data_IF_504680807748
#
_entry.id   IF_504680807748
#
_cell.length_a   1.000
_cell.length_b   1.000
_cell.length_c   1.000
_cell.angle_alpha   90.00
_cell.angle_beta   90.00
_cell.angle_gamma   90.00
#
_symmetry.space_group_name_H-M   'P 1'
#
loop_
_entity.id
_entity.type
_entity.pdbx_description
1 polymer ?
#
# COMPACT_ATOMS: atom_id res chain seq x y z
N UNK A 1 22.80 -3.75 10.85
CA UNK A 1 23.29 -4.40 9.59
C UNK A 1 22.12 -3.57 8.63
N UNK A 2 22.20 -3.04 7.63
CA UNK A 2 21.60 -2.00 6.99
C UNK A 2 21.01 -3.41 5.80
N UNK A 3 19.73 -3.22 5.39
CA UNK A 3 19.13 -4.30 4.74
C UNK A 3 18.25 -3.59 3.11
N UNK A 4 18.00 -4.21 2.69
CA UNK A 4 17.19 -3.68 1.06
C UNK A 4 16.07 -5.11 1.24
N UNK A 5 14.42 -4.67 0.86
CA UNK A 5 13.64 -5.17 0.42
C UNK A 5 13.88 -5.72 -1.18
N UNK A 6 13.13 -6.77 -1.36
CA UNK A 6 12.68 -6.98 -2.42
C UNK A 6 11.50 -8.43 -2.65
N UNK A 7 10.40 -7.85 -3.43
CA UNK A 7 9.47 -8.31 -3.84
C UNK A 7 8.29 -8.52 -2.28
N UNK A 8 7.45 -9.14 -2.38
CA UNK A 8 5.93 -9.05 -1.70
C UNK A 8 4.76 -7.72 -2.08
N UNK A 9 3.78 -7.65 -1.65
CA UNK A 9 2.99 -6.75 -2.21
C UNK A 9 3.89 -5.18 -1.43
N UNK A 10 3.85 -4.58 -2.48
CA UNK A 10 4.44 -3.26 -1.94
C UNK A 10 3.25 -2.63 -1.38
N UNK A 11 3.74 -1.88 -0.42
CA UNK A 11 2.91 -1.59 1.18
C UNK A 11 2.07 -0.54 -0.09
N UNK A 12 2.35 0.30 -0.71
CA UNK A 12 1.69 1.09 -1.33
C UNK A 12 0.77 0.91 -2.49
N UNK A 13 0.80 -0.55 -2.70
CA UNK A 13 0.30 -1.30 -3.49
C UNK A 13 -0.93 -1.72 -3.07
N UNK A 14 -0.90 -1.81 -2.07
CA UNK A 14 -2.41 -2.66 -1.42
C UNK A 14 -3.30 -1.67 -1.46
N UNK A 15 -4.72 -2.27 -1.25
CA UNK A 15 -5.55 -1.62 -1.15
C UNK A 15 -6.21 -0.25 -0.83
N UNK A 16 -6.14 -1.07 0.78
CA UNK A 16 -6.54 -0.09 1.71
C UNK A 16 -5.45 1.01 1.58
N UNK A 17 -4.29 1.08 1.69
CA UNK A 17 -3.05 2.20 1.05
C UNK A 17 -3.60 3.11 -0.15
N UNK A 18 -3.76 2.38 -1.09
CA UNK A 18 -4.46 3.04 -2.51
C UNK A 18 -5.48 3.49 -2.12
N UNK A 19 -6.40 3.15 -1.18
CA UNK A 19 -7.38 4.41 -0.59
C UNK A 19 -7.28 5.72 0.11
N UNK A 20 -6.37 5.18 1.01
CA UNK A 20 -5.69 6.67 1.15
C UNK A 20 -5.12 7.40 0.71
N UNK A 21 -4.82 7.05 -0.41
CA UNK A 21 -3.59 7.50 -1.71
C UNK A 21 -4.39 8.04 -2.27
N UNK A 22 -5.19 7.52 -2.87
CA UNK A 22 -6.45 8.07 -3.37
C UNK A 22 -7.56 9.56 -2.58
N UNK A 23 -7.15 9.87 -1.99
CA UNK A 23 -7.40 10.66 -0.91
C UNK A 23 -6.44 11.91 -1.13
N UNK A 24 -5.47 11.43 -0.31
CA UNK A 24 -4.23 12.33 -0.41
C UNK A 24 -3.71 13.20 -1.73
N UNK A 25 -4.09 12.33 -3.05
CA UNK A 25 -4.11 13.05 -4.38
C UNK A 25 -5.13 14.20 -4.28
N UNK A 26 -6.33 13.83 -3.88
CA UNK A 26 -7.32 14.74 -4.67
C UNK A 26 -7.09 15.98 -3.22
N UNK A 27 -6.39 15.81 -2.40
CA UNK A 27 -6.44 16.99 -1.74
C UNK A 27 -5.25 17.73 -2.45
N UNK A 28 -3.87 17.14 -2.16
CA UNK A 28 -3.14 17.67 -3.18
C UNK A 28 -3.47 18.40 -4.99
N UNK A 29 -3.79 17.48 -5.62
CA UNK A 29 -4.01 17.83 -6.82
C UNK A 29 -5.98 17.73 -7.44
N UNK A 30 -6.77 18.83 -6.90
CA UNK A 30 -8.39 18.49 -7.14
C UNK A 30 -8.87 18.09 -8.52
N UNK A 31 -7.95 17.77 -9.36
CA UNK A 31 -7.85 17.92 -10.82
C UNK A 31 -7.81 16.52 -11.50
N UNK A 32 -7.24 15.49 -10.48
CA UNK A 32 -7.06 14.13 -10.46
C UNK A 32 -8.53 13.19 -10.47
N UNK A 33 -8.48 12.94 -12.24
CA UNK A 33 -9.82 12.23 -11.96
C UNK A 33 -9.87 10.97 -11.67
N UNK A 34 -8.80 9.96 -11.75
CA UNK A 34 -8.33 8.33 -11.43
C UNK A 34 -8.44 9.02 -10.00
N UNK A 35 -7.92 9.50 -8.94
CA UNK A 35 -8.03 9.85 -7.59
C UNK A 35 -9.54 10.05 -7.12
N UNK A 36 -9.95 10.84 -7.71
CA UNK A 36 -11.41 11.11 -7.49
C UNK A 36 -12.68 9.62 -7.62
N UNK A 37 -12.21 9.09 -8.69
CA UNK A 37 -13.31 8.12 -8.75
C UNK A 37 -12.72 6.87 -7.98
N UNK A 38 -11.32 6.75 -7.27
CA UNK A 38 -11.33 5.25 -6.49
C UNK A 38 -11.77 5.97 -5.22
N UNK A 39 -11.46 7.45 -4.81
CA UNK A 39 -11.92 7.75 -3.91
C UNK A 39 -13.67 7.75 -3.62
N UNK A 40 -14.19 8.15 -4.70
CA UNK A 40 -15.67 8.11 -4.62
C UNK A 40 -16.64 6.92 -4.13
N UNK A 41 -15.63 5.65 -4.93
CA UNK A 41 -16.38 4.42 -5.07
C UNK A 41 -15.71 3.86 -3.55
N UNK A 42 -14.80 4.56 -2.79
CA UNK A 42 -14.99 4.23 -1.70
C UNK A 42 -16.34 3.41 -0.59
N UNK A 43 -17.08 4.47 -1.06
CA UNK A 43 -18.17 5.13 -0.44
C UNK A 43 -19.54 3.65 -0.50
N UNK A 44 -20.06 3.59 0.36
CA UNK A 44 -21.34 2.31 -0.01
C UNK A 44 -22.36 2.88 -0.58
N UNK A 45 -22.81 2.04 -1.63
CA UNK A 45 -23.84 2.78 -2.94
C UNK A 45 -23.32 3.70 -3.45
N UNK A 46 -22.21 3.88 -3.91
CA UNK A 46 -21.49 4.70 -4.43
C UNK A 46 -20.71 4.08 -5.91
N UNK A 47 -21.56 3.56 -7.01
CA UNK A 47 -20.83 2.87 -8.05
C UNK A 47 -20.19 3.57 -9.21
N UNK A 48 -19.52 2.84 -9.60
CA UNK A 48 -18.61 3.95 -11.02
C UNK A 48 -18.99 4.68 -11.90
N UNK A 49 -20.33 4.21 -12.32
CA UNK A 49 -20.95 5.03 -13.06
C UNK A 49 -21.49 6.27 -12.33
N UNK A 50 -21.81 6.18 -10.91
CA UNK A 50 -22.22 7.52 -10.08
C UNK A 50 -20.95 8.05 -9.11
N UNK A 51 -19.78 7.64 -9.14
CA UNK A 51 -18.94 7.96 -8.99
C UNK A 51 -17.79 9.05 -10.13
N UNK A 52 -18.31 8.32 -11.70
CA UNK A 52 -17.88 9.13 -12.71
C UNK A 52 -18.65 10.49 -12.93
N UNK A 53 -19.83 10.29 -13.21
CA UNK A 53 -20.51 11.19 -13.37
C UNK A 53 -19.98 12.89 -12.24
N UNK A 54 -20.00 12.19 -11.12
CA UNK A 54 -19.59 13.59 -9.92
C UNK A 54 -18.33 13.72 -9.97
N UNK A 55 -17.51 12.89 -10.28
CA UNK A 55 -15.90 13.26 -10.54
C UNK A 55 -16.09 13.92 -11.69
N UNK A 56 -16.09 14.08 -12.94
CA UNK A 56 -16.80 15.30 -13.98
C UNK A 56 -16.82 16.20 -13.55
N UNK A 57 -17.99 16.75 -12.38
CA UNK A 57 -18.40 17.63 -12.01
C UNK A 57 -17.19 18.57 -11.45
N UNK A 58 -16.39 17.54 -10.28
CA UNK A 58 -15.72 18.32 -9.66
C UNK A 58 -14.54 18.69 -10.15
N UNK A 59 -13.91 18.14 -11.55
CA UNK A 59 -12.93 18.45 -11.76
C UNK A 59 -13.35 20.20 -12.90
N UNK A 60 -14.83 20.54 -13.16
CA UNK A 60 -14.90 21.84 -13.37
C UNK A 60 -15.09 22.89 -11.97
N UNK A 61 -14.55 22.41 -11.14
CA UNK A 61 -13.85 23.12 -9.95
C UNK A 61 -12.93 23.44 -9.46
N UNK A 62 -12.39 24.08 -9.38
CA UNK A 62 -10.95 24.74 -9.66
C UNK A 62 -10.79 24.87 -7.79
N UNK A 63 -11.88 25.50 -7.30
CA UNK A 63 -11.79 26.11 -6.08
C UNK A 63 -12.33 24.89 -5.03
N UNK A 64 -11.64 24.42 -3.81
CA UNK A 64 -11.93 23.39 -2.73
C UNK A 64 -13.41 23.48 -2.22
N UNK A 65 -14.16 24.86 -1.95
CA UNK A 65 -15.01 25.74 -1.30
C UNK A 65 -16.15 24.79 -2.33
N UNK A 66 -16.08 24.93 -3.87
CA UNK A 66 -17.08 24.26 -4.65
C UNK A 66 -17.36 23.46 -4.57
N UNK A 67 -16.16 22.61 -4.66
CA UNK A 67 -15.76 21.07 -4.23
C UNK A 67 -16.53 20.69 -2.81
N UNK A 68 -16.45 20.97 -2.09
CA UNK A 68 -16.90 20.78 -0.53
C UNK A 68 -18.63 20.91 -0.54
N UNK A 69 -19.12 21.85 -1.23
CA UNK A 69 -20.35 21.87 -1.60
C UNK A 69 -20.95 20.44 -2.51
N UNK A 70 -20.30 20.38 -3.55
CA UNK A 70 -21.17 19.17 -4.63
C UNK A 70 -21.01 18.14 -3.65
N UNK A 71 -19.74 17.33 -2.67
CA UNK A 71 -19.47 16.75 -2.36
C UNK A 71 -21.10 16.77 -1.20
N UNK A 72 -20.83 17.71 -0.25
CA UNK A 72 -22.08 17.51 0.50
C UNK A 72 -23.22 17.06 0.12
N UNK A 73 -24.13 18.16 -1.20
CA UNK A 73 -25.35 17.85 -1.66
C UNK A 73 -25.09 16.34 -2.27
N UNK A 74 -24.30 15.69 -2.49
CA UNK A 74 -23.84 14.32 -3.07
C UNK A 74 -24.79 13.34 -1.88
N UNK A 75 -24.15 13.70 -0.56
CA UNK A 75 -24.70 13.17 0.52
C UNK A 75 -24.14 11.71 0.89
N UNK A 76 -23.29 11.57 0.07
CA UNK A 76 -22.94 9.60 0.49
C UNK A 76 -21.13 9.47 1.29
N UNK A 77 -20.87 10.55 1.37
CA UNK A 77 -19.77 10.96 2.35
C UNK A 77 -20.00 11.56 3.68
N UNK A 78 -19.69 10.84 4.73
CA UNK A 78 -20.29 11.63 6.01
C UNK A 78 -19.55 13.07 6.34
N UNK A 79 -20.03 14.35 6.86
CA UNK A 79 -20.02 15.63 7.31
C UNK A 79 -18.64 15.48 7.81
N UNK A 80 -18.52 14.22 9.09
CA UNK A 80 -17.06 14.86 9.65
C UNK A 80 -15.72 14.35 8.77
N UNK A 81 -16.00 12.94 7.63
CA UNK A 81 -15.07 13.05 6.71
C UNK A 81 -14.85 14.64 5.52
N UNK A 82 -15.86 15.06 5.13
CA UNK A 82 -15.46 16.28 4.88
C UNK A 82 -14.71 17.36 5.22
N UNK A 83 -15.30 17.86 6.42
CA UNK A 83 -14.44 18.56 7.80
C UNK A 83 -13.31 18.57 8.12
N UNK A 84 -12.74 17.13 8.10
CA UNK A 84 -11.52 16.75 8.21
C UNK A 84 -10.66 16.81 6.54
N UNK A 85 -11.61 16.76 5.75
CA UNK A 85 -10.99 16.84 4.04
C UNK A 85 -10.69 17.92 3.73
N UNK A 86 -11.11 19.45 4.50
CA UNK A 86 -11.06 20.57 4.73
C UNK A 86 -10.32 21.13 5.02
N UNK A 87 -9.73 20.40 6.38
CA UNK A 87 -8.49 20.36 7.38
C UNK A 87 -7.40 20.03 6.66
N UNK A 88 -6.85 18.62 6.29
CA UNK A 88 -6.20 18.45 5.31
C UNK A 88 -5.81 19.33 3.82
N UNK A 89 -6.76 20.82 3.63
CA UNK A 89 -6.78 21.42 2.58
C UNK A 89 -5.58 22.62 2.37
N UNK A 90 -5.08 22.78 4.01
CA UNK A 90 -4.42 23.80 4.88
C UNK A 90 -3.00 23.35 5.00
N UNK A 91 -3.21 22.19 5.38
CA UNK A 91 -1.80 21.13 5.74
C UNK A 91 -1.11 21.10 4.99
N UNK A 92 -1.15 21.36 3.82
CA UNK A 92 -0.13 20.16 2.68
C UNK A 92 1.41 20.30 3.04
N UNK A 93 1.43 21.34 3.71
CA UNK A 93 2.67 20.94 3.91
C UNK A 93 3.53 20.40 5.07
N UNK A 94 2.54 19.77 5.87
CA UNK A 94 2.51 19.21 7.17
C UNK A 94 2.20 17.58 6.58
N UNK A 95 2.82 17.20 5.99
CA UNK A 95 2.69 15.57 5.04
C UNK A 95 2.30 14.73 6.52
N UNK A 96 2.61 14.42 7.26
CA UNK A 96 2.70 13.15 8.45
C UNK A 96 1.48 13.64 9.34
N UNK A 97 1.18 15.04 9.57
CA UNK A 97 -0.49 15.59 9.66
C UNK A 97 -1.74 15.45 8.59
N UNK A 98 -1.03 15.82 7.44
CA UNK A 98 -2.38 15.67 6.43
C UNK A 98 -2.49 14.16 6.53
N UNK A 99 -1.73 13.15 6.23
CA UNK A 99 -1.42 11.62 6.40
C UNK A 99 -2.35 11.02 7.38
N UNK A 100 -1.96 11.35 8.62
CA UNK A 100 -3.32 11.04 9.65
C UNK A 100 -4.63 11.20 9.92
N UNK A 101 -4.94 12.57 9.54
CA UNK A 101 -5.89 13.14 9.49
C UNK A 101 -6.43 12.36 7.90
N UNK A 102 -5.91 12.13 7.20
CA UNK A 102 -6.71 11.57 5.97
C UNK A 102 -6.74 9.76 6.24
N UNK A 103 -5.68 9.02 7.21
CA UNK A 103 -6.23 7.82 7.98
C UNK A 103 -7.55 7.70 9.05
N UNK A 104 -7.90 8.69 9.85
CA UNK A 104 -9.12 9.61 10.27
C UNK A 104 -10.32 9.87 9.74
N UNK A 105 -10.38 10.19 8.46
CA UNK A 105 -11.34 10.40 7.14
C UNK A 105 -11.46 9.03 7.09
N UNK A 106 -11.08 8.16 6.87
CA UNK A 106 -11.37 7.25 5.98
C UNK A 106 -11.78 5.63 6.58
N UNK A 107 -10.83 5.45 7.70
CA UNK A 107 -10.67 4.53 8.66
C UNK A 107 -12.38 3.58 9.07
N UNK A 108 -13.21 4.24 9.47
CA UNK A 108 -14.78 3.77 9.82
C UNK A 108 -15.07 3.26 8.37
N UNK A 109 -14.96 3.87 7.26
CA UNK A 109 -14.80 2.94 6.06
C UNK A 109 -14.42 2.06 5.05
N UNK A 110 -13.12 1.94 5.65
CA UNK A 110 -12.08 0.92 5.64
C UNK A 110 -12.29 -0.20 6.23
N UNK A 111 -12.72 0.10 7.74
CA UNK A 111 -12.83 -1.32 8.31
C UNK A 111 -14.09 -1.73 7.84
N UNK A 112 -14.92 -1.10 7.33
CA UNK A 112 -16.30 -1.95 7.22
C UNK A 112 -15.83 -2.69 5.32
N UNK A 113 -15.21 -2.08 4.37
CA UNK A 113 -14.97 -2.66 3.58
C UNK A 113 -14.18 -3.72 3.76
N UNK A 114 -13.26 -3.76 4.41
CA UNK A 114 -12.24 -4.81 4.74
C UNK A 114 -12.65 -5.66 5.96
N UNK A 115 -13.64 -5.67 6.71
CA UNK A 115 -13.61 -6.63 7.62
C UNK A 115 -13.05 -7.79 8.34
N UNK A 116 -12.92 -8.41 7.20
CA UNK A 116 -12.46 -10.08 7.31
C UNK A 116 -10.39 -9.53 7.92
N UNK A 117 -9.91 -8.58 7.56
CA UNK A 117 -8.39 -8.55 8.50
C UNK A 117 -8.12 -6.86 8.38
N UNK A 118 -9.22 -6.60 8.60
CA UNK A 118 -8.75 -4.90 9.10
C UNK A 118 -8.22 -4.84 10.00
N UNK A 119 -7.70 -5.83 11.31
CA UNK A 119 -6.63 -5.53 12.03
C UNK A 119 -5.15 -5.62 11.31
N UNK A 120 -4.95 -6.39 10.61
CA UNK A 120 -3.83 -6.55 9.96
C UNK A 120 -3.51 -5.50 8.98
N UNK A 121 -4.57 -4.95 8.57
CA UNK A 121 -4.40 -4.01 7.18
C UNK A 121 -3.65 -2.51 8.16
N UNK A 122 -4.44 -2.35 9.17
CA UNK A 122 -4.46 -0.62 10.61
C UNK A 122 -2.37 -0.78 10.67
N UNK A 123 -2.03 -2.20 10.61
CA UNK A 123 -1.27 -1.74 10.49
C UNK A 123 0.01 -1.51 9.77
N UNK A 124 -0.43 -1.34 8.79
CA UNK A 124 0.42 -0.41 7.22
C UNK A 124 0.23 0.44 7.03
N UNK A 125 -0.60 1.33 7.62
CA UNK A 125 -0.87 2.92 7.87
C UNK A 125 0.43 3.22 8.60
N UNK A 126 1.13 3.00 9.82
CA UNK A 126 2.12 3.25 10.71
C UNK A 126 2.87 3.29 9.53
N UNK A 127 3.46 2.32 8.70
CA UNK A 127 4.46 2.75 8.06
C UNK A 127 4.81 3.89 6.79
N UNK A 128 2.99 4.13 6.61
CA UNK A 128 2.69 4.75 5.85
C UNK A 128 3.37 6.71 6.59
N UNK A 129 2.59 6.37 7.97
CA UNK A 129 3.09 7.67 8.44
C UNK A 129 4.13 7.94 8.84
N UNK A 130 5.65 6.79 8.65
CA UNK A 130 7.07 6.89 8.65
C UNK A 130 7.44 7.49 7.77
N UNK A 131 6.98 6.79 6.38
CA UNK A 131 7.03 7.66 5.36
C UNK A 131 7.11 8.93 5.24
N UNK A 132 5.49 9.35 5.48
CA UNK A 132 5.48 10.62 5.21
C UNK A 132 6.44 11.46 5.88
N UNK A 133 6.87 11.42 7.03
CA UNK A 133 7.52 12.09 8.16
C UNK A 133 8.77 12.46 7.61
N UNK A 134 9.09 12.07 6.39
CA UNK A 134 10.96 12.39 5.35
C UNK A 134 10.41 13.62 4.53
N UNK A 135 8.95 13.89 4.04
CA UNK A 135 8.53 14.80 3.18
C UNK A 135 7.52 16.55 4.19
N UNK A 136 8.52 17.44 3.91
CA UNK A 136 7.70 18.44 3.87
C UNK A 136 6.53 19.22 3.49
N UNK A 137 6.37 18.10 1.76
CA UNK A 137 5.27 18.93 1.14
C UNK A 137 4.37 17.39 0.14
N UNK A 138 3.25 17.39 0.68
CA UNK A 138 2.43 16.36 0.03
C UNK A 138 2.62 15.97 -1.32
N UNK A 139 3.02 16.91 -2.12
CA UNK A 139 2.97 16.80 -3.68
C UNK A 139 4.84 16.03 -3.59
N UNK A 140 5.57 16.00 -2.83
CA UNK A 140 6.89 15.55 -3.26
C UNK A 140 6.55 13.92 -2.60
N UNK A 141 5.78 13.66 -1.87
CA UNK A 141 5.92 12.02 -0.96
C UNK A 141 5.06 12.06 -2.04
N UNK A 142 3.87 12.40 -2.47
CA UNK A 142 2.77 11.45 -3.90
C UNK A 142 3.76 11.49 -5.07
N UNK A 143 4.93 12.51 -5.58
CA UNK A 143 5.49 12.01 -6.58
C UNK A 143 6.56 10.96 -6.51
N UNK A 144 7.40 10.63 -4.89
CA UNK A 144 8.48 9.78 -4.97
C UNK A 144 7.54 8.37 -4.95
N UNK A 145 6.32 8.44 -4.00
CA UNK A 145 5.76 6.66 -3.35
C UNK A 145 4.83 6.35 -4.54
N UNK A 146 4.22 7.94 -5.29
CA UNK A 146 2.90 7.27 -6.07
C UNK A 146 2.68 7.04 -7.68
N UNK A 147 3.85 8.28 -7.72
CA UNK A 147 3.75 8.55 -9.27
C UNK A 147 4.86 7.83 -9.92
N UNK A 148 5.74 7.55 -9.49
CA UNK A 148 7.20 6.89 -9.86
C UNK A 148 7.48 5.62 -8.52
N UNK A 149 6.81 4.27 -8.93
CA UNK A 149 7.09 3.13 -8.15
C UNK A 149 8.27 2.57 -8.43
N UNK A 150 8.80 2.74 -9.74
CA UNK A 150 9.96 2.55 -10.11
C UNK A 150 11.21 3.14 -9.32
N UNK A 151 11.56 3.82 -8.61
CA UNK A 151 12.34 4.96 -8.18
C UNK A 151 12.24 3.84 -6.99
N UNK A 152 11.57 3.39 -6.31
CA UNK A 152 12.17 2.88 -5.02
C UNK A 152 13.31 1.49 -5.39
N UNK A 153 12.49 0.74 -6.29
CA UNK A 153 13.10 -0.66 -6.92
C UNK A 153 14.72 0.35 -7.40
N UNK A 154 14.66 1.17 -8.14
CA UNK A 154 15.99 1.39 -8.43
C UNK A 154 16.62 2.36 -7.24
N UNK A 155 16.23 3.13 -6.48
CA UNK A 155 17.37 3.61 -5.15
C UNK A 155 18.07 2.31 -4.10
N UNK A 156 17.45 1.02 -4.10
CA UNK A 156 17.49 -0.01 -3.65
C UNK A 156 18.88 -0.66 -4.60
N UNK A 157 18.67 -0.26 -5.95
CA UNK A 157 19.68 -0.91 -6.85
C UNK A 157 21.04 -0.51 -6.97
N UNK A 158 21.14 1.30 -6.65
CA UNK A 158 22.07 2.00 -6.96
C UNK A 158 23.09 2.23 -5.51
N UNK A 159 22.97 1.28 -4.20
CA UNK A 159 23.54 1.12 -3.22
C UNK A 159 24.79 0.36 -3.44
N UNK A 160 26.03 0.20 -3.81
CA UNK A 160 26.99 -1.16 -3.94
C UNK A 160 27.23 -1.29 -2.33
N UNK A 161 26.47 -0.99 -2.02
CA UNK A 161 26.97 -1.22 -0.05
C UNK A 161 27.01 -2.56 0.22
N UNK A 162 27.25 -2.92 1.38
CA UNK A 162 27.30 -4.55 2.16
C UNK A 162 26.14 -4.65 2.26
N UNK A 163 24.54 -5.18 2.32
CA UNK A 163 23.68 -4.92 2.67
C UNK A 163 22.87 -6.36 2.39
N UNK A 164 22.16 -6.70 3.68
CA UNK A 164 21.56 -7.47 3.22
C UNK A 164 20.15 -7.59 2.45
N UNK A 165 19.76 -8.62 1.56
CA UNK A 165 18.59 -8.63 0.68
C UNK A 165 17.28 -10.03 1.24
N UNK A 166 16.48 -8.61 2.21
CA UNK A 166 14.94 -9.58 2.00
C UNK A 166 14.50 -9.62 0.77
N UNK A 167 14.53 -10.88 0.54
CA UNK A 167 13.23 -11.42 -0.89
C UNK A 167 12.09 -12.45 -0.57
N UNK A 168 11.49 -11.93 -1.16
CA UNK A 168 9.88 -13.39 -1.34
C UNK A 168 10.90 -13.47 -1.74
N UNK A 169 10.16 -15.19 -2.02
CA UNK A 169 10.47 -16.61 -2.49
C UNK A 169 10.22 -16.60 -3.97
N UNK A 170 8.93 -16.08 -4.48
CA UNK A 170 8.57 -15.56 -6.06
C UNK A 170 9.29 -14.80 -6.49
N UNK A 171 9.76 -13.73 -5.88
CA UNK A 171 10.58 -12.48 -6.17
C UNK A 171 11.95 -12.76 -6.28
N UNK A 172 12.50 -14.04 -5.83
CA UNK A 172 13.86 -14.60 -6.10
C UNK A 172 14.03 -15.43 -7.70
N UNK A 173 12.93 -15.72 -8.19
CA UNK A 173 13.12 -16.43 -9.35
C UNK A 173 13.80 -15.71 -10.17
N UNK A 174 14.79 -16.38 -10.45
CA UNK A 174 15.64 -15.83 -11.75
C UNK A 174 17.02 -15.18 -11.24
N UNK A 175 16.95 -15.31 -9.90
CA UNK A 175 18.44 -14.34 -9.11
C UNK A 175 19.27 -15.39 -8.38
N UNK A 176 20.29 -15.02 -8.30
CA UNK A 176 21.50 -15.93 -7.69
C UNK A 176 21.61 -15.18 -6.64
N UNK A 177 22.43 -15.86 -5.22
CA UNK A 177 22.83 -15.19 -4.38
C UNK A 177 24.19 -16.21 -3.90
N UNK A 178 25.46 -15.62 -3.19
CA UNK A 178 26.52 -16.51 -2.57
C UNK A 178 26.07 -16.87 -1.51
N UNK A 179 25.19 -16.51 -0.76
CA UNK A 179 24.88 -17.22 0.85
C UNK A 179 23.14 -16.92 0.85
N UNK A 180 22.61 -18.00 1.13
CA UNK A 180 21.24 -17.27 1.15
C UNK A 180 20.54 -18.66 2.37
N UNK A 181 19.76 -17.54 3.13
CA UNK A 181 19.19 -18.09 4.43
C UNK A 181 17.62 -18.33 3.79
N UNK A 182 17.04 -19.12 3.96
CA UNK A 182 15.79 -19.30 4.02
C UNK A 182 14.96 -19.45 5.60
N UNK A 183 14.63 -18.35 5.77
CA UNK A 183 13.48 -18.19 6.97
C UNK A 183 12.64 -18.72 7.06
N UNK A 184 12.63 -19.46 8.82
CA UNK A 184 11.13 -20.07 9.08
C UNK A 184 10.56 -21.25 8.21
N UNK A 185 11.50 -22.48 8.19
CA UNK A 185 11.17 -23.73 6.99
C UNK A 185 10.32 -24.67 8.25
N UNK A 186 9.66 -24.29 8.73
CA UNK A 186 8.35 -25.20 9.71
C UNK A 186 6.75 -25.97 9.29
N UNK A 187 6.42 -26.75 9.68
CA UNK A 187 4.99 -26.93 9.04
C UNK A 187 3.97 -25.99 9.29
N UNK A 188 3.45 -25.83 8.34
CA UNK A 188 2.56 -24.63 8.33
C UNK A 188 3.28 -23.24 7.86
N UNK A 189 4.15 -23.36 7.42
CA UNK A 189 4.78 -22.28 6.90
C UNK A 189 5.17 -23.03 5.34
N UNK A 190 5.70 -23.84 5.43
CA UNK A 190 6.16 -24.78 3.90
C UNK A 190 6.21 -26.36 4.66
N UNK A 191 4.65 -26.97 3.59
CA UNK A 191 3.77 -26.22 3.10
C UNK A 191 2.89 -25.58 3.75
N UNK A 192 2.42 -24.19 3.02
CA UNK A 192 1.90 -23.19 3.95
C UNK A 192 0.52 -23.88 4.30
N UNK A 193 -0.44 -23.29 5.66
CA UNK A 193 -1.56 -23.66 6.42
C UNK A 193 -2.48 -24.32 5.52
N UNK A 194 -2.72 -23.20 4.81
CA UNK A 194 -3.90 -23.09 3.54
C UNK A 194 -3.51 -24.36 2.57
N UNK A 195 -2.63 -24.75 1.90
CA UNK A 195 -2.19 -26.14 1.00
C UNK A 195 -2.67 -26.97 1.44
N UNK A 196 -2.38 -27.14 2.89
CA UNK A 196 -2.68 -28.65 3.47
C UNK A 196 -3.98 -29.37 3.21
N UNK A 197 -4.92 -28.86 2.29
CA UNK A 197 -6.18 -29.90 1.96
C UNK A 197 -6.63 -30.31 0.61
N UNK A 198 -5.25 -29.83 0.00
CA UNK A 198 -5.20 -29.99 -1.73
C UNK A 198 -3.55 -30.78 -2.20
N UNK A 199 -3.51 -31.38 -2.46
CA UNK A 199 -2.11 -32.39 -2.87
C UNK A 199 -1.37 -31.36 -4.04
N UNK A 200 -2.63 -30.64 -5.05
CA UNK A 200 -1.83 -29.55 -6.03
C UNK A 200 -1.32 -28.32 -5.37
N UNK A 201 -2.12 -27.78 -4.55
CA UNK A 201 -1.57 -26.63 -3.83
C UNK A 201 -0.55 -27.34 -2.53
N UNK A 202 -0.24 -28.22 -2.10
CA UNK A 202 0.87 -28.78 -1.53
C UNK A 202 2.01 -29.10 -1.98
N UNK A 203 1.88 -29.61 -4.02
CA UNK A 203 3.42 -30.08 -5.01
C UNK A 203 4.00 -28.09 -5.32
N UNK A 204 2.53 -27.79 -5.61
CA UNK A 204 3.04 -26.10 -5.65
C UNK A 204 3.92 -25.37 -4.92
N UNK A 205 3.77 -25.70 -3.17
CA UNK A 205 4.38 -25.08 -2.52
C UNK A 205 5.71 -25.65 -2.26
N UNK A 206 5.79 -26.57 -2.93
CA UNK A 206 7.14 -27.47 -2.89
C UNK A 206 7.70 -27.02 -3.73
N UNK A 207 7.54 -26.62 -5.10
CA UNK A 207 8.04 -25.64 -5.87
C UNK A 207 8.61 -24.69 -5.25
N UNK A 208 7.49 -23.72 -4.76
CA UNK A 208 8.05 -22.38 -4.34
C UNK A 208 9.56 -22.34 -3.14
N UNK A 209 9.10 -23.81 -2.56
CA UNK A 209 10.35 -23.86 -1.64
C UNK A 209 11.65 -24.50 -2.37
N UNK A 210 11.33 -24.88 -3.27
CA UNK A 210 12.71 -25.64 -4.05
C UNK A 210 13.19 -24.52 -5.27
N UNK A 211 12.34 -23.48 -5.42
CA UNK A 211 12.66 -22.24 -6.35
C UNK A 211 14.00 -21.60 -4.86
N UNK A 212 13.37 -21.59 -3.98
CA UNK A 212 14.48 -20.38 -2.72
C UNK A 212 15.77 -21.33 -2.16
N UNK A 213 15.70 -22.72 -2.43
CA UNK A 213 16.51 -23.29 -2.15
C UNK A 213 17.70 -23.81 -3.12
N UNK A 214 17.43 -23.21 -4.41
CA UNK A 214 18.49 -23.30 -5.59
C UNK A 214 18.65 -21.74 -5.95
N UNK A 215 18.28 -21.00 -4.90
CA UNK A 215 18.89 -19.71 -5.04
C UNK A 215 20.48 -19.48 -4.70
N UNK A 216 21.25 -20.61 -3.80
CA UNK A 216 21.81 -20.16 -2.96
C UNK A 216 23.06 -20.85 -4.49
N UNK A 217 24.60 -20.24 -4.18
CA UNK A 217 25.12 -20.60 -5.13
C UNK A 217 26.51 -21.28 -4.47
N UNK A 218 26.84 -21.13 -3.39
CA UNK A 218 27.79 -21.48 -2.39
C UNK A 218 27.50 -22.13 -0.78
N UNK A 219 26.60 -21.72 -0.50
CA UNK A 219 25.76 -21.63 0.68
C UNK A 219 24.72 -21.19 1.03
N UNK A 220 23.64 -22.54 1.70
CA UNK A 220 22.51 -22.75 1.53
C UNK A 220 21.82 -22.89 3.37
N UNK A 221 21.44 -21.72 4.09
CA UNK A 221 21.44 -22.14 5.62
C UNK A 221 20.06 -21.88 5.76
N UNK A 222 19.54 -22.95 6.53
CA UNK A 222 17.73 -23.03 7.04
C UNK A 222 17.56 -23.19 8.05
N UNK A 223 16.79 -21.69 8.29
CA UNK A 223 16.14 -21.87 9.81
C UNK A 223 14.75 -22.15 9.89
N UNK A 224 14.49 -22.39 11.23
CA UNK A 224 13.29 -23.27 11.91
C UNK A 224 13.38 -22.24 13.50
N UNK A 225 11.79 -22.48 13.99
CA UNK A 225 11.54 -22.16 15.08
C UNK A 225 11.54 -23.21 15.84
N UNK A 226 12.34 -23.27 16.96
CA UNK A 226 12.00 -24.15 18.06
C UNK A 226 10.41 -23.81 18.81
N UNK A 227 9.91 -24.73 18.46
CA UNK A 227 8.24 -24.48 19.29
C UNK A 227 8.74 -25.33 20.62
#
# INVERSE_FOLDING_TARGET
VPYRFIGGMKLLETAHVKDLLSLLRVIANPLDDIAWMRFLTLWTGVGDVGASRLAQQLLLEPEFDLIFDKLEKFGRIPAETLLIMKQMTVLKQEVQACVSLGIQAIEAQLAENYKKDWNRRQGDFELVKQLASKHTQLSEFLEEYVLDPVSISEIERQSDSDVVTLITIHSAKGTEQKVCYVVNVTPGQYPHARAQGDFNDVEEERRVLYVALTRAQNELILTKQNL
#
